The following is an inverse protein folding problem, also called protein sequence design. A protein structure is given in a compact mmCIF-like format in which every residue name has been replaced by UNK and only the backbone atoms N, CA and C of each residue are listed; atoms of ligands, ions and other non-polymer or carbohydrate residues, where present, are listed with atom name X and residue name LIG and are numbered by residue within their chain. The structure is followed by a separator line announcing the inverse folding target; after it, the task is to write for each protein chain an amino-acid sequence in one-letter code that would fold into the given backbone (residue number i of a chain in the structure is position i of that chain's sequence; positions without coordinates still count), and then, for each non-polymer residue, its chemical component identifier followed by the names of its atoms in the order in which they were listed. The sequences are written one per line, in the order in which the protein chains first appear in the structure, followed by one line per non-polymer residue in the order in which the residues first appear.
data_IF_105591609870
#
_entry.id   IF_105591609870
#
_cell.length_a   1.000
_cell.length_b   1.000
_cell.length_c   1.000
_cell.angle_alpha   90.00
_cell.angle_beta   90.00
_cell.angle_gamma   90.00
#
_symmetry.space_group_name_H-M   'P 1'
#
loop_
_entity.id
_entity.type
_entity.pdbx_description
1 polymer ?
#
# COMPACT_ATOMS: atom_id res chain seq x y z
N UNK A 1 -24.81 4.96 0.49
CA UNK A 1 -24.66 6.13 1.08
C UNK A 1 -24.16 6.80 -0.39
N UNK A 2 -24.15 8.17 -0.91
CA UNK A 2 -23.80 9.00 -2.45
C UNK A 2 -22.55 9.37 -2.33
N UNK A 3 -21.80 8.95 -3.09
CA UNK A 3 -20.03 9.44 -3.64
C UNK A 3 -20.02 10.56 -3.14
N UNK A 4 -21.65 11.52 -3.56
CA UNK A 4 -21.28 12.91 -3.24
C UNK A 4 -21.12 13.77 -1.95
N UNK A 5 -21.52 12.25 -0.31
CA UNK A 5 -21.24 12.94 0.87
C UNK A 5 -19.46 12.47 1.12
N UNK A 6 -18.53 12.02 0.29
CA UNK A 6 -17.27 11.50 0.64
C UNK A 6 -16.17 12.92 0.67
N UNK A 7 -15.55 12.56 1.74
CA UNK A 7 -14.66 13.94 1.98
C UNK A 7 -12.93 13.60 1.87
N UNK A 8 -12.79 11.62 2.36
CA UNK A 8 -11.35 11.39 1.93
C UNK A 8 -11.55 10.53 0.78
N UNK A 9 -10.68 10.47 0.08
CA UNK A 9 -10.22 9.24 -1.13
C UNK A 9 -9.05 9.07 -1.20
N UNK A 10 -8.95 7.45 -0.48
CA UNK A 10 -7.65 7.01 -0.87
C UNK A 10 -7.88 6.51 -2.23
N UNK A 11 -6.32 7.02 -2.88
CA UNK A 11 -6.67 6.78 -4.40
C UNK A 11 -5.69 5.34 -4.56
N UNK A 12 -5.80 4.44 -5.19
CA UNK A 12 -4.36 3.72 -5.76
C UNK A 12 -3.88 4.57 -7.09
N UNK A 13 -2.46 4.39 -7.76
CA UNK A 13 -2.02 5.64 -8.78
C UNK A 13 -2.33 4.79 -9.59
N UNK A 14 -1.39 3.44 -10.17
CA UNK A 14 -1.35 3.00 -11.47
C UNK A 14 -2.55 2.18 -11.48
N UNK A 15 -2.92 2.74 -12.76
CA UNK A 15 -4.20 1.86 -13.07
C UNK A 15 -5.81 2.53 -13.02
N UNK A 16 -5.45 3.58 -12.23
CA UNK A 16 -6.17 4.62 -11.67
C UNK A 16 -6.37 6.29 -12.10
N UNK A 17 -5.07 6.68 -11.74
CA UNK A 17 -4.77 7.74 -11.96
C UNK A 17 -3.89 8.11 -13.25
N UNK A 18 -2.95 7.29 -13.58
CA UNK A 18 -2.18 7.26 -14.60
C UNK A 18 -1.60 5.83 -15.11
N UNK A 19 -1.45 5.39 -16.32
CA UNK A 19 -0.65 4.75 -16.52
C UNK A 19 0.61 4.80 -17.26
N UNK A 20 1.81 4.16 -16.57
CA UNK A 20 3.05 4.38 -16.41
C UNK A 20 3.54 6.00 -16.25
N UNK A 21 3.35 6.26 -17.56
CA UNK A 21 3.58 8.03 -17.67
C UNK A 21 2.31 8.59 -18.13
N UNK A 22 1.47 8.59 -18.23
CA UNK A 22 -0.06 8.68 -19.27
C UNK A 22 -1.12 9.11 -18.15
N UNK A 23 -1.13 10.04 -17.83
CA UNK A 23 -2.18 10.52 -16.63
C UNK A 23 -3.99 10.06 -17.72
N UNK A 24 -4.79 9.56 -16.71
CA UNK A 24 -5.96 9.93 -17.10
C UNK A 24 -6.69 10.85 -17.55
N UNK A 25 -7.36 11.11 -18.38
CA UNK A 25 -8.47 11.94 -18.52
C UNK A 25 -9.30 12.52 -17.41
N UNK A 26 -9.59 13.24 -17.36
CA UNK A 26 -10.42 14.32 -15.68
C UNK A 26 -9.44 14.03 -14.51
N UNK A 27 -7.88 13.16 -14.48
CA UNK A 27 -7.76 12.88 -12.93
C UNK A 27 -7.20 14.27 -12.17
N UNK A 28 -6.20 15.55 -13.04
CA UNK A 28 -5.92 16.35 -12.64
C UNK A 28 -7.54 17.50 -12.13
N UNK A 29 -8.72 17.56 -12.59
CA UNK A 29 -10.25 17.76 -12.20
C UNK A 29 -10.39 17.61 -11.18
N UNK A 30 -10.33 16.04 -10.95
CA UNK A 30 -11.11 15.19 -9.42
C UNK A 30 -9.79 15.18 -8.92
N UNK A 31 -8.30 15.83 -8.86
CA UNK A 31 -7.80 16.24 -7.39
C UNK A 31 -8.18 17.28 -7.43
N UNK A 32 -8.59 18.58 -8.23
CA UNK A 32 -8.77 19.90 -7.46
C UNK A 32 -9.61 20.22 -7.49
N UNK A 33 -10.77 19.54 -7.98
CA UNK A 33 -11.93 19.11 -7.17
C UNK A 33 -12.40 18.51 -5.80
N UNK A 34 -11.98 17.79 -5.21
CA UNK A 34 -11.30 17.27 -3.99
C UNK A 34 -10.76 18.47 -3.13
N UNK A 35 -9.74 18.94 -3.18
CA UNK A 35 -9.03 19.87 -2.41
C UNK A 35 -10.31 21.15 -2.44
N UNK A 36 -10.79 21.92 -3.84
CA UNK A 36 -11.48 22.62 -3.42
C UNK A 36 -12.84 23.05 -3.00
N UNK A 37 -13.28 21.43 -2.85
CA UNK A 37 -14.60 20.94 -2.20
C UNK A 37 -14.20 21.08 -0.45
N UNK A 38 -12.96 21.03 -0.19
CA UNK A 38 -12.42 20.79 1.38
C UNK A 38 -12.59 19.64 1.68
N UNK A 39 -12.39 18.42 0.59
CA UNK A 39 -12.21 16.59 0.96
C UNK A 39 -10.36 17.01 1.32
N UNK A 40 -9.75 16.05 1.36
CA UNK A 40 -9.06 15.23 0.98
C UNK A 40 -8.61 14.10 0.56
N UNK A 41 -7.47 14.13 -0.49
CA UNK A 41 -7.25 13.02 -1.35
C UNK A 41 -5.98 12.24 -0.48
N UNK A 42 -5.32 10.56 -0.55
CA UNK A 42 -3.75 10.31 -0.37
C UNK A 42 -4.27 9.46 -1.66
N UNK A 43 -3.04 9.36 -2.33
CA UNK A 43 -2.24 8.19 -2.88
C UNK A 43 -2.10 6.42 -1.78
N UNK A 44 -2.45 5.66 -2.02
CA UNK A 44 -2.46 4.27 -1.27
C UNK A 44 -1.60 3.33 -2.10
N UNK A 45 -0.22 3.15 -1.91
CA UNK A 45 0.28 2.23 -2.75
C UNK A 45 1.00 1.00 -2.02
N UNK A 46 1.08 -0.09 -2.17
CA UNK A 46 1.52 -1.10 -1.69
C UNK A 46 3.25 -0.80 -1.64
N UNK A 47 3.35 -0.81 -3.09
CA UNK A 47 5.03 -0.49 -2.82
C UNK A 47 5.81 -0.25 -2.34
N UNK A 48 6.42 -0.76 -1.80
CA UNK A 48 8.19 -0.46 -0.44
C UNK A 48 8.85 0.05 -0.89
N UNK A 49 9.26 -0.61 -2.44
CA UNK A 49 10.54 -0.45 -2.78
C UNK A 49 11.24 1.13 -3.46
N UNK A 50 10.40 1.77 -3.44
CA UNK A 50 10.33 3.51 -3.68
C UNK A 50 10.03 4.53 -1.99
N UNK A 51 10.99 5.20 -1.92
CA UNK A 51 10.78 6.51 -1.26
C UNK A 51 9.74 6.88 -2.12
N UNK A 52 8.55 7.89 -0.67
CA UNK A 52 7.87 9.11 -1.17
C UNK A 52 8.04 9.95 -2.34
N UNK A 53 9.37 10.46 -1.81
CA UNK A 53 10.23 11.35 -2.07
C UNK A 53 10.31 11.16 -4.15
N UNK A 54 10.38 9.57 -4.36
CA UNK A 54 10.73 9.33 -5.83
C UNK A 54 9.01 9.15 -6.15
N UNK A 55 8.05 9.29 -5.72
CA UNK A 55 6.46 9.18 -6.12
C UNK A 55 6.26 11.23 -6.41
N UNK A 56 6.83 11.52 -5.39
CA UNK A 56 6.51 13.20 -5.40
C UNK A 56 7.59 13.80 -6.66
N UNK A 57 8.25 13.17 -7.03
CA UNK A 57 9.16 13.76 -8.45
C UNK A 57 8.54 12.87 -9.55
N UNK A 58 7.77 11.83 -9.81
CA UNK A 58 7.48 11.21 -10.56
C UNK A 58 5.97 11.41 -11.04
N UNK A 59 5.32 11.74 -10.02
CA UNK A 59 4.03 13.01 -9.77
C UNK A 59 4.27 14.50 -10.91
N UNK A 60 5.20 14.78 -10.07
CA UNK A 60 5.30 16.10 -10.83
C UNK A 60 5.40 15.95 -12.36
N UNK A 61 6.46 14.56 -12.97
CA UNK A 61 6.76 14.82 -14.08
C UNK A 61 5.77 14.91 -14.81
N UNK A 62 4.53 14.35 -15.05
CA UNK A 62 3.04 14.25 -15.35
C UNK A 62 2.15 15.30 -14.99
N UNK A 63 2.44 15.84 -14.01
CA UNK A 63 1.96 17.39 -14.12
C UNK A 63 1.19 17.48 -12.70
N UNK A 64 0.93 16.29 -11.20
CA UNK A 64 0.40 16.39 -10.06
C UNK A 64 1.43 16.88 -9.77
N UNK A 65 0.85 17.93 -8.57
CA UNK A 65 1.91 18.60 -7.72
C UNK A 65 1.09 17.70 -6.39
N UNK A 66 2.31 17.23 -5.80
CA UNK A 66 2.08 16.45 -4.58
C UNK A 66 2.86 16.47 -4.11
N UNK A 67 2.42 16.68 -2.54
CA UNK A 67 3.80 16.82 -1.51
C UNK A 67 3.80 15.23 -0.70
N UNK A 68 5.51 14.66 0.17
CA UNK A 68 4.90 13.48 0.88
C UNK A 68 3.62 12.89 1.61
N UNK A 69 3.55 14.78 1.82
CA UNK A 69 2.02 14.34 2.89
C UNK A 69 0.84 13.73 2.19
N UNK A 70 1.13 13.43 1.16
CA UNK A 70 -0.15 13.23 0.18
C UNK A 70 -0.10 11.74 -0.30
N UNK A 71 1.00 10.77 0.58
CA UNK A 71 0.96 9.69 0.38
C UNK A 71 0.91 8.82 1.50
N UNK A 72 0.79 7.66 1.25
CA UNK A 72 0.43 6.24 2.07
C UNK A 72 1.10 5.26 1.13
N UNK A 73 2.61 4.80 1.71
CA UNK A 73 2.76 3.68 1.23
C UNK A 73 2.79 2.59 2.47
N UNK A 74 3.15 1.32 1.55
CA UNK A 74 2.71 0.26 2.85
C UNK A 74 4.36 0.64 3.60
N UNK A 75 5.08 1.33 3.48
CA UNK A 75 6.45 1.33 4.70
C UNK A 75 5.89 2.29 5.50
N UNK A 76 4.99 3.46 5.19
CA UNK A 76 4.77 4.24 5.94
C UNK A 76 3.55 3.79 6.88
N UNK A 77 2.85 2.89 6.53
CA UNK A 77 1.70 2.17 6.83
C UNK A 77 2.35 1.24 8.63
N UNK A 78 3.45 0.48 7.95
CA UNK A 78 4.34 -0.26 8.56
C UNK A 78 4.94 0.42 10.00
N UNK A 79 5.66 1.56 9.34
CA UNK A 79 5.85 2.83 10.49
C UNK A 79 5.20 2.48 11.61
N UNK A 80 3.76 3.01 11.32
CA UNK A 80 2.81 3.46 12.03
C UNK A 80 2.57 1.99 12.97
N UNK A 81 2.15 1.07 12.32
CA UNK A 81 1.70 -0.18 13.09
C UNK A 81 3.22 -0.67 14.20
N UNK A 82 4.13 0.12 13.52
CA UNK A 82 5.60 -0.78 14.55
C UNK A 82 5.45 0.55 15.70
N UNK A 83 5.00 1.44 15.83
CA UNK A 83 4.90 2.57 17.04
C UNK A 83 4.28 1.82 18.53
N UNK A 84 3.65 0.62 18.24
CA UNK A 84 3.43 0.01 19.56
C UNK A 84 3.99 -1.23 19.88
N UNK A 85 5.44 -0.82 19.30
CA UNK A 85 6.77 -1.37 19.87
C UNK A 85 7.80 -0.81 20.14
N UNK A 86 7.49 0.36 20.42
CA UNK A 86 8.40 1.69 20.87
C UNK A 86 9.47 0.79 21.73
N UNK A 87 11.09 1.18 21.31
CA UNK A 87 12.26 0.57 22.01
C UNK A 87 12.38 -0.83 21.78
N UNK A 88 11.69 -1.17 20.68
CA UNK A 88 12.26 -3.02 20.82
C UNK A 88 13.09 -2.74 19.36
N UNK A 89 14.02 -3.71 18.55
CA UNK A 89 14.66 -4.00 17.90
C UNK A 89 13.86 -4.94 17.15
N UNK A 90 14.35 -4.56 15.67
CA UNK A 90 14.15 -5.64 14.21
C UNK A 90 14.73 -5.88 13.87
N UNK A 91 15.05 -7.71 13.23
CA UNK A 91 15.94 -7.56 12.12
C UNK A 91 14.79 -7.04 10.80
N UNK A 92 15.86 -6.22 10.05
CA UNK A 92 15.30 -6.27 8.53
C UNK A 92 15.60 -6.59 7.67
N UNK A 93 14.64 -7.21 7.07
CA UNK A 93 14.77 -7.86 5.43
C UNK A 93 14.14 -7.54 4.36
N UNK A 94 15.19 -6.10 3.50
CA UNK A 94 14.42 -5.21 2.99
C UNK A 94 15.85 -4.57 2.02
N UNK A 95 15.75 -3.38 1.44
CA UNK A 95 16.53 -2.53 0.76
C UNK A 95 17.14 -1.59 2.14
N UNK A 96 18.47 -1.36 1.55
CA UNK A 96 19.00 0.05 2.76
C UNK A 96 18.28 1.48 2.97
N UNK A 97 17.55 1.76 1.63
CA UNK A 97 16.01 2.67 1.95
C UNK A 97 15.42 2.22 2.53
N UNK A 98 14.94 1.21 2.46
CA UNK A 98 13.62 0.80 3.64
C UNK A 98 14.22 0.51 4.74
N UNK A 99 15.30 0.20 5.25
CA UNK A 99 15.61 0.01 7.04
C UNK A 99 16.02 1.41 6.86
N UNK A 100 16.67 2.60 6.34
CA UNK A 100 16.71 3.96 6.39
C UNK A 100 15.52 4.82 6.83
N UNK A 101 14.20 4.04 5.96
CA UNK A 101 13.02 5.15 6.32
C UNK A 101 12.77 3.98 7.91
N UNK A 102 12.72 3.13 8.32
CA UNK A 102 12.56 2.97 9.67
C UNK A 102 13.23 3.17 10.75
N UNK A 103 14.47 3.76 10.32
CA UNK A 103 15.59 3.95 11.41
C UNK A 103 14.51 5.70 11.91
N UNK A 104 14.75 6.32 10.27
CA UNK A 104 14.00 7.56 10.44
C UNK A 104 12.42 8.01 11.15
N UNK A 105 11.93 6.84 11.18
CA UNK A 105 10.80 6.80 11.88
C UNK A 105 10.57 6.04 13.57
N UNK A 106 11.80 6.38 14.02
CA UNK A 106 12.21 6.30 15.36
C UNK A 106 12.31 4.37 15.72
N UNK A 107 12.18 3.24 14.67
CA UNK A 107 12.43 2.00 14.84
C UNK A 107 13.62 1.83 14.60
N UNK A 108 14.26 0.70 15.73
CA UNK A 108 15.41 0.30 16.34
C UNK A 108 15.60 -0.65 15.02
N UNK A 109 16.71 -0.59 14.23
CA UNK A 109 16.68 -1.66 13.17
C UNK A 109 18.18 -2.34 13.32
N UNK A 110 17.90 -3.52 12.72
CA UNK A 110 19.87 -4.37 12.62
C UNK A 110 19.62 -5.55 11.54
N UNK A 111 20.59 -5.60 10.63
CA UNK A 111 20.29 -6.46 9.53
C UNK A 111 21.60 -7.40 10.15
N UNK A 112 21.90 -7.63 11.42
CA UNK A 112 22.64 -8.90 11.70
C UNK A 112 21.78 -9.80 12.96
N UNK A 113 21.95 -10.85 12.97
CA UNK A 113 21.56 -11.24 14.43
C UNK A 113 22.10 -11.40 15.43
N UNK A 114 21.03 -10.98 16.66
CA UNK A 114 20.97 -10.49 18.08
C UNK A 114 20.55 -11.27 18.81
N UNK A 115 20.30 -11.01 20.16
CA UNK A 115 19.93 -11.64 21.25
C UNK A 115 18.64 -10.64 21.45
N UNK A 116 18.53 -9.34 21.12
CA UNK A 116 17.83 -8.63 22.08
C UNK A 116 16.32 -8.11 20.58
N UNK A 117 16.76 -9.15 19.91
CA UNK A 117 15.53 -8.48 18.59
C UNK A 117 14.06 -9.26 19.20
N UNK A 118 13.24 -8.54 18.91
CA UNK A 118 12.02 -8.52 19.19
C UNK A 118 11.17 -9.31 17.58
N UNK A 119 11.39 -9.05 16.73
CA UNK A 119 10.78 -9.59 16.02
C UNK A 119 11.52 -9.22 14.17
N UNK A 120 10.63 -9.63 12.91
CA UNK A 120 11.28 -9.03 11.58
C UNK A 120 10.37 -8.44 10.87
N UNK A 121 11.21 -7.37 10.16
CA UNK A 121 10.32 -6.33 9.80
C UNK A 121 11.06 -6.95 8.09
N UNK A 122 9.91 -7.04 6.98
CA UNK A 122 10.22 -7.30 5.74
C UNK A 122 9.51 -6.58 4.68
N UNK A 123 10.20 -5.66 4.09
CA UNK A 123 9.98 -5.12 2.66
C UNK A 123 10.12 -5.76 1.36
N UNK A 124 9.41 -4.92 0.26
CA UNK A 124 10.18 -5.47 -1.06
C UNK A 124 11.85 -5.59 -1.04
N UNK A 125 12.01 -6.13 -1.52
CA UNK A 125 13.76 -5.98 -1.55
C UNK A 125 14.51 -6.57 -2.83
N UNK A 126 14.59 -5.49 -3.67
CA UNK A 126 15.49 -6.07 -4.78
C UNK A 126 17.38 -5.61 -4.65
N UNK A 127 17.51 -5.36 -3.42
CA UNK A 127 18.91 -5.74 -2.54
C UNK A 127 19.03 -7.55 -2.05
N UNK A 128 18.13 -8.11 -2.65
CA UNK A 128 17.70 -9.74 -1.83
C UNK A 128 19.26 -10.64 -2.10
N UNK A 129 19.76 -11.39 -1.10
CA UNK A 129 20.58 -11.98 -0.70
C UNK A 129 20.10 -13.43 -0.53
N UNK A 130 20.38 -14.26 -0.53
CA UNK A 130 20.23 -15.88 0.22
C UNK A 130 20.80 -15.17 1.65
N UNK A 131 21.76 -14.92 1.93
CA UNK A 131 21.80 -14.72 3.89
C UNK A 131 20.93 -14.12 4.11
N UNK A 132 19.71 -13.26 3.57
CA UNK A 132 18.99 -12.06 4.20
C UNK A 132 18.08 -13.67 4.48
N UNK A 133 17.79 -14.47 3.46
CA UNK A 133 16.99 -15.37 3.49
C UNK A 133 17.26 -16.45 4.28
N UNK A 134 18.59 -16.88 4.85
CA UNK A 134 18.95 -17.63 5.65
C UNK A 134 18.89 -17.25 7.03
N UNK A 135 19.47 -15.64 7.36
CA UNK A 135 19.01 -15.04 8.57
C UNK A 135 17.77 -15.03 8.58
N UNK A 136 16.38 -14.87 8.32
CA UNK A 136 15.66 -14.80 8.80
C UNK A 136 14.91 -16.01 8.51
N UNK A 137 15.11 -17.34 7.96
CA UNK A 137 14.35 -18.56 8.19
C UNK A 137 15.06 -19.22 9.41
N UNK A 138 16.53 -18.90 9.60
CA UNK A 138 16.88 -19.48 11.10
C UNK A 138 16.00 -18.36 12.60
N UNK A 139 16.36 -17.53 12.16
CA UNK A 139 15.34 -16.69 13.63
C UNK A 139 14.14 -16.87 13.71
N UNK A 140 13.05 -16.98 12.38
CA UNK A 140 11.77 -17.80 12.53
C UNK A 140 11.76 -19.53 13.12
N UNK A 141 12.69 -20.08 12.77
CA UNK A 141 13.09 -21.63 13.24
C UNK A 141 12.84 -21.59 14.59
N UNK A 142 14.40 -21.13 14.82
CA UNK A 142 14.98 -20.90 16.49
C UNK A 142 14.43 -20.26 17.60
N UNK A 143 13.13 -18.86 17.36
CA UNK A 143 12.90 -17.90 18.02
C UNK A 143 11.48 -17.97 18.03
N UNK A 144 10.53 -17.61 18.97
CA UNK A 144 8.89 -17.19 18.65
C UNK A 144 9.38 -15.27 18.51
N UNK A 145 8.97 -14.97 17.70
CA UNK A 145 9.33 -13.76 17.15
C UNK A 145 8.01 -12.78 16.51
N UNK A 146 7.73 -11.69 16.48
CA UNK A 146 6.61 -11.00 16.00
C UNK A 146 7.13 -11.11 14.12
N UNK A 147 6.54 -11.74 13.09
CA UNK A 147 6.64 -11.30 11.75
C UNK A 147 6.12 -10.57 11.13
N UNK A 148 6.38 -9.50 10.61
CA UNK A 148 5.87 -8.28 9.93
C UNK A 148 6.17 -8.24 8.15
N UNK A 149 5.56 -8.37 7.20
CA UNK A 149 5.62 -7.84 6.38
C UNK A 149 4.96 -6.52 5.69
N UNK A 150 5.58 -5.64 4.58
CA UNK A 150 5.17 -4.48 4.00
C UNK A 150 3.68 -5.28 3.64
N UNK A 151 3.38 -5.99 2.54
CA UNK A 151 2.79 -6.08 1.77
C UNK A 151 2.85 -7.49 1.00
N UNK A 152 1.56 -8.29 0.52
CA UNK A 152 1.27 -9.37 0.50
C UNK A 152 1.68 -9.98 -0.79
N UNK A 153 1.76 -8.65 -2.45
CA UNK A 153 2.11 -8.77 -3.69
C UNK A 153 3.05 -10.09 -3.75
N UNK A 154 2.70 -10.75 -4.74
CA UNK A 154 3.16 -11.76 -5.44
C UNK A 154 4.45 -11.23 -6.39
N UNK A 155 3.88 -10.12 -7.12
CA UNK A 155 5.03 -9.74 -8.21
C UNK A 155 5.34 -8.10 -8.04
N UNK A 156 5.65 -7.74 -8.57
CA UNK A 156 5.92 -5.68 -9.14
C UNK A 156 6.03 -5.91 -10.50
N UNK A 157 5.43 -5.01 -11.33
CA UNK A 157 4.67 -5.02 -12.53
C UNK A 157 7.20 -4.32 -13.05
N UNK A 158 7.62 -4.15 -14.00
CA UNK A 158 8.55 -3.77 -15.01
C UNK A 158 8.08 -3.57 -16.45
N UNK A 159 8.66 -2.54 -17.07
CA UNK A 159 9.31 -2.47 -18.44
C UNK A 159 9.23 -3.98 -18.98
N UNK A 160 9.64 -5.31 -18.54
CA UNK A 160 9.68 -6.30 -19.68
C UNK A 160 8.98 -7.44 -18.84
N UNK A 161 8.27 -6.82 -18.00
CA UNK A 161 7.11 -8.03 -17.51
C UNK A 161 6.95 -8.01 -15.71
N UNK A 162 7.27 -8.48 -14.93
CA UNK A 162 7.31 -9.00 -13.66
C UNK A 162 8.17 -10.00 -12.97
N UNK A 163 8.58 -8.84 -11.54
CA UNK A 163 9.78 -9.48 -10.85
C UNK A 163 9.18 -9.84 -9.42
N UNK A 164 9.65 -10.98 -8.69
CA UNK A 164 9.36 -11.64 -7.34
C UNK A 164 8.94 -10.11 -6.58
N UNK A 165 7.90 -10.18 -5.57
CA UNK A 165 7.90 -8.94 -4.62
C UNK A 165 7.69 -9.89 -3.03
N UNK A 166 7.47 -8.65 -2.02
CA UNK A 166 7.43 -9.27 -0.89
C UNK A 166 6.73 -10.41 -0.88
N UNK A 167 5.86 -10.89 -0.90
CA UNK A 167 4.46 -11.60 -0.72
C UNK A 167 5.23 -13.19 -1.16
N UNK A 168 5.60 -12.85 -2.64
CA UNK A 168 6.59 -13.91 -3.01
C UNK A 168 7.88 -14.45 -1.87
N UNK A 169 8.68 -13.60 -1.44
CA UNK A 169 9.89 -14.30 -0.49
C UNK A 169 9.61 -14.38 0.18
N UNK A 170 8.05 -13.65 1.14
CA UNK A 170 7.16 -14.27 2.49
C UNK A 170 6.82 -15.70 2.25
N UNK A 171 6.09 -16.40 1.14
CA UNK A 171 6.02 -17.43 0.62
C UNK A 171 7.12 -18.50 1.07
N UNK A 172 8.32 -17.98 0.26
CA UNK A 172 9.47 -18.74 0.36
C UNK A 172 9.92 -19.05 1.37
N UNK A 173 9.73 -18.28 2.65
CA UNK A 173 10.00 -18.10 4.12
C UNK A 173 8.84 -19.25 4.66
N UNK A 174 7.88 -18.91 4.63
CA UNK A 174 6.81 -19.77 4.70
C UNK A 174 7.58 -21.36 4.62
N UNK A 175 7.28 -21.64 3.39
CA UNK A 175 7.71 -23.10 2.78
C UNK A 175 8.86 -23.15 3.95
N UNK A 176 9.95 -22.84 4.15
CA UNK A 176 11.15 -22.94 4.87
C UNK A 176 10.75 -23.38 6.34
N UNK A 177 10.02 -22.58 6.97
CA UNK A 177 9.74 -22.66 8.41
C UNK A 177 8.18 -22.21 8.59
N UNK A 178 7.55 -22.86 8.33
CA UNK A 178 5.85 -23.20 8.63
C UNK A 178 5.20 -21.77 8.97
N UNK A 179 5.84 -20.05 9.23
CA UNK A 179 5.66 -19.30 9.62
C UNK A 179 5.19 -18.06 8.90
N UNK A 180 3.98 -17.23 8.91
CA UNK A 180 3.56 -16.68 8.08
C UNK A 180 3.89 -15.19 8.84
N UNK A 181 3.92 -13.77 8.08
CA UNK A 181 4.01 -12.83 8.25
C UNK A 181 3.08 -11.70 8.74
N UNK A 182 2.77 -11.02 9.52
CA UNK A 182 1.48 -10.09 9.16
C UNK A 182 1.64 -9.51 8.42
N UNK A 183 0.78 -9.18 7.08
CA UNK A 183 0.92 -7.99 6.23
C UNK A 183 0.10 -6.79 6.76
N UNK A 184 0.83 -5.63 6.27
CA UNK A 184 0.35 -4.42 6.80
C UNK A 184 -0.78 -3.77 5.61
N UNK A 185 0.02 -4.14 4.19
CA UNK A 185 -0.39 -3.63 2.51
C UNK A 185 -1.82 -4.08 2.25
N UNK A 186 -2.39 -3.28 0.86
CA UNK A 186 -3.64 -3.94 0.68
C UNK A 186 -3.03 -5.58 0.61
N UNK A 187 -4.63 -6.36 0.34
CA UNK A 187 -5.88 -6.22 1.26
C UNK A 187 -6.29 -5.81 2.38
N UNK A 188 -5.15 -5.93 3.29
CA UNK A 188 -4.91 -5.73 4.54
C UNK A 188 -6.09 -3.96 5.14
N UNK A 189 -6.83 -3.99 5.87
CA UNK A 189 -7.14 -2.60 6.57
C UNK A 189 -6.51 -1.67 6.96
N UNK A 190 -5.04 -2.24 7.76
CA UNK A 190 -4.31 -1.45 8.61
C UNK A 190 -4.02 0.04 7.73
N UNK A 191 -3.75 -0.26 6.26
CA UNK A 191 -3.54 1.40 5.97
C UNK A 191 -4.30 2.23 5.55
N UNK A 192 -5.80 1.69 5.80
CA UNK A 192 -7.26 2.44 5.26
C UNK A 192 -7.21 3.11 7.03
N UNK A 193 -7.20 1.94 7.66
CA UNK A 193 -7.51 2.47 9.27
C UNK A 193 -7.00 3.49 9.65
N UNK A 194 -5.47 3.43 9.34
CA UNK A 194 -4.27 3.94 9.91
C UNK A 194 -4.89 5.64 9.40
N UNK A 195 -4.40 5.80 8.19
CA UNK A 195 -4.72 6.64 7.18
C UNK A 195 -6.25 7.25 8.02
N UNK A 196 -7.27 6.94 8.20
CA UNK A 196 -8.58 7.47 9.04
C UNK A 196 -8.65 8.27 10.35
N UNK A 197 -7.30 6.93 10.66
CA UNK A 197 -7.30 8.22 12.50
C UNK A 197 -6.15 8.82 12.40
N UNK A 198 -5.45 8.94 11.58
CA UNK A 198 -4.16 10.22 11.47
C UNK A 198 -4.59 11.84 10.94
N UNK A 199 -5.66 11.09 10.01
CA UNK A 199 -6.65 12.50 9.64
C UNK A 199 -8.11 12.79 10.03
N UNK A 200 -8.19 11.77 10.64
CA UNK A 200 -10.00 12.20 11.54
C UNK A 200 -11.04 12.06 11.01
N UNK A 201 -10.89 10.99 9.47
CA UNK A 201 -12.36 11.05 9.10
C UNK A 201 -12.85 9.71 9.37
N UNK A 202 -14.30 9.97 9.49
CA UNK A 202 -14.80 8.60 9.42
C UNK A 202 -15.05 7.71 8.47
N UNK A 203 -15.33 6.38 8.12
CA UNK A 203 -15.66 5.15 7.50
C UNK A 203 -16.96 6.20 6.16
N UNK A 204 -17.81 6.45 6.99
CA UNK A 204 -18.79 7.14 6.25
C UNK A 204 -18.21 8.01 4.92
N UNK A 205 -17.19 8.77 5.65
CA UNK A 205 -16.63 9.91 4.53
C UNK A 205 -15.87 9.36 3.71
N UNK A 206 -15.15 7.94 4.15
CA UNK A 206 -14.19 7.72 3.20
C UNK A 206 -14.54 6.70 2.43
N UNK A 207 -13.67 6.43 1.05
CA UNK A 207 -13.82 6.02 -0.25
C UNK A 207 -12.75 5.66 -0.25
N UNK A 208 -12.42 4.21 -0.88
CA UNK A 208 -11.15 3.51 -1.88
C UNK A 208 -11.53 3.54 -3.29
N UNK A 209 -10.32 3.85 -3.85
CA UNK A 209 -11.14 4.32 -5.54
C UNK A 209 -9.41 3.43 -6.01
N UNK A 210 -9.37 2.54 -6.76
CA UNK A 210 -8.40 1.40 -7.52
C UNK A 210 -9.25 0.83 -8.41
N UNK A 211 -7.91 0.21 -9.25
CA UNK A 211 -8.18 -0.62 -10.28
C UNK A 211 -8.40 -2.14 -10.01
N UNK A 212 -7.87 -2.82 -8.72
CA UNK A 212 -7.83 -4.08 -8.73
C UNK A 212 -8.51 -4.58 -7.54
N UNK A 213 -9.47 -5.98 -7.55
CA UNK A 213 -10.09 -6.20 -6.93
C UNK A 213 -9.63 -6.95 -5.50
N UNK A 214 -8.83 -7.67 -5.87
CA UNK A 214 -7.92 -8.15 -4.65
C UNK A 214 -7.22 -7.84 -3.86
N UNK A 215 -7.11 -6.68 -3.91
CA UNK A 215 -6.11 -5.85 -3.64
C UNK A 215 -6.80 -4.09 -2.77
N UNK A 216 -6.82 -3.18 -3.76
CA UNK A 216 -7.99 -2.16 -2.98
C UNK A 216 -9.40 -2.48 -2.84
N UNK A 217 -10.20 -2.71 -3.79
CA UNK A 217 -11.33 -3.22 -3.41
C UNK A 217 -11.73 -4.27 -2.02
N UNK A 218 -10.61 -5.06 -2.09
CA UNK A 218 -10.79 -5.82 -0.62
C UNK A 218 -9.85 -4.90 0.77
N UNK A 219 -9.26 -4.44 0.30
CA UNK A 219 -8.91 -3.23 1.36
C UNK A 219 -10.43 -2.54 2.05
N UNK A 220 -10.78 -1.85 0.87
CA UNK A 220 -11.80 -0.90 1.76
C UNK A 220 -12.95 -2.08 1.71
N UNK A 221 -13.01 -2.68 1.32
CA UNK A 221 -14.52 -3.62 1.97
C UNK A 221 -13.67 -4.06 3.26
N UNK A 222 -12.82 -4.76 3.66
CA UNK A 222 -12.34 -5.49 4.82
C UNK A 222 -12.07 -4.10 5.97
N UNK A 223 -11.77 -2.73 5.91
CA UNK A 223 -11.62 -1.56 6.35
C UNK A 223 -13.43 -1.46 6.95
N UNK A 224 -14.26 -1.10 6.05
CA UNK A 224 -15.55 -0.95 5.94
C UNK A 224 -16.26 0.60 5.46
N UNK A 225 -15.10 0.79 4.30
CA UNK A 225 -14.97 2.16 3.79
C UNK A 225 -15.90 1.57 2.60
N UNK A 226 -16.94 2.31 2.01
CA UNK A 226 -17.39 2.23 0.25
C UNK A 226 -15.97 2.33 -0.72
N UNK A 227 -16.56 1.53 -2.17
CA UNK A 227 -15.38 1.37 -2.43
C UNK A 227 -15.77 1.81 -3.80
N UNK A 228 -14.58 2.01 -4.78
CA UNK A 228 -15.27 2.29 -6.42
C UNK A 228 -14.24 1.72 -7.24
N UNK A 229 -13.84 0.63 -7.91
CA UNK A 229 -13.71 0.06 -8.66
C UNK A 229 -13.55 0.74 -9.78
N UNK A 230 -12.29 1.29 -10.45
CA UNK A 230 -12.04 1.95 -12.39
C UNK A 230 -11.64 0.83 -12.71
N UNK A 231 -12.19 0.69 -14.13
CA UNK A 231 -11.91 -0.86 -15.40
C UNK A 231 -10.71 -0.02 -16.28
N UNK A 232 -10.17 1.28 -15.52
CA UNK A 232 -9.02 1.67 -16.71
C UNK A 232 -7.92 1.45 -16.78
N UNK A 233 -7.43 0.46 -15.11
CA UNK A 233 -6.39 -1.03 -14.86
C UNK A 233 -6.28 -2.28 -15.52
N UNK A 234 -6.11 -2.51 -14.01
CA UNK A 234 -5.79 -4.42 -13.84
C UNK A 234 -7.60 -5.19 -14.58
N UNK A 235 -8.14 -4.95 -13.55
CA UNK A 235 -9.59 -5.63 -12.96
C UNK A 235 -10.28 -5.29 -14.17
N UNK A 236 -11.10 -6.38 -14.60
CA UNK A 236 -12.24 -6.60 -15.79
C UNK A 236 -13.85 -6.91 -14.79
N UNK A 237 -15.01 -6.83 -15.60
CA UNK A 237 -15.96 -7.75 -14.98
C UNK A 237 -16.10 -8.61 -14.66
N UNK A 238 -15.19 -9.59 -15.26
CA UNK A 238 -15.28 -10.95 -15.29
C UNK A 238 -14.47 -10.97 -13.99
N UNK A 239 -13.70 -10.57 -13.44
CA UNK A 239 -13.01 -10.66 -12.30
C UNK A 239 -13.94 -10.09 -10.70
N UNK A 240 -14.68 -8.60 -10.85
CA UNK A 240 -15.71 -8.36 -10.21
C UNK A 240 -16.53 -9.56 -10.07
N UNK A 241 -17.13 -10.48 -11.25
CA UNK A 241 -17.94 -11.54 -11.33
C UNK A 241 -18.11 -13.16 -10.31
N UNK A 242 -16.42 -12.89 -10.74
CA UNK A 242 -15.96 -14.45 -9.80
C UNK A 242 -15.48 -13.87 -8.74
N UNK A 243 -15.38 -12.68 -8.07
CA UNK A 243 -14.69 -12.40 -6.67
C UNK A 243 -15.93 -12.66 -5.75
N UNK A 244 -15.58 -13.24 -4.71
CA UNK A 244 -16.81 -12.73 -3.52
C UNK A 244 -16.61 -11.34 -2.68
N UNK A 245 -15.79 -10.89 -2.84
CA UNK A 245 -15.60 -9.45 -2.75
C UNK A 245 -16.34 -8.13 -3.64
N UNK A 246 -17.30 -7.87 -3.66
CA UNK A 246 -17.80 -6.81 -4.84
C UNK A 246 -17.84 -5.17 -4.54
N UNK A 247 -17.23 -4.18 -5.39
CA UNK A 247 -17.12 -2.85 -5.06
C UNK A 247 -18.45 -2.67 -4.75
N UNK A 248 -18.40 -1.34 -4.51
CA UNK A 248 -19.75 -1.11 -4.04
C UNK A 248 -20.77 -0.10 -5.53
N UNK A 249 -19.31 0.38 -5.96
CA UNK A 249 -19.22 1.15 -7.36
C UNK A 249 -18.74 0.39 -8.08
N UNK A 250 -18.91 0.35 -9.54
CA UNK A 250 -17.97 -0.07 -10.59
C UNK A 250 -18.15 1.30 -11.41
N UNK A 251 -17.08 2.09 -12.27
CA UNK A 251 -16.84 3.05 -13.30
C UNK A 251 -15.47 3.14 -14.45
N UNK A 252 -15.83 3.40 -15.20
CA UNK A 252 -15.06 3.30 -16.70
C UNK A 252 -13.56 3.62 -16.07
N UNK A 253 -13.64 5.29 -15.69
CA UNK A 253 -12.57 5.68 -15.16
C UNK A 253 -12.38 6.88 -14.03
N UNK A 254 -11.53 7.36 -13.91
CA UNK A 254 -11.69 8.53 -12.84
C UNK A 254 -12.40 9.89 -13.06
N UNK A 255 -12.67 9.95 -14.75
CA UNK A 255 -13.45 11.16 -15.14
C UNK A 255 -14.76 11.00 -14.90
N UNK A 256 -15.35 9.51 -14.76
CA UNK A 256 -16.72 9.64 -14.47
C UNK A 256 -17.01 9.67 -13.35
N UNK A 257 -16.34 9.26 -12.27
CA UNK A 257 -15.96 9.64 -10.75
C UNK A 257 -15.80 10.95 -10.85
N UNK A 258 -15.37 12.24 -11.60
CA UNK A 258 -15.49 13.08 -11.11
C UNK A 258 -16.35 14.13 -11.61
N UNK A 259 -16.96 13.77 -12.72
CA UNK A 259 -18.78 13.48 -13.22
C UNK A 259 -19.95 13.56 -12.27
N UNK A 260 -19.11 12.98 -12.15
CA UNK A 260 -20.59 12.21 -10.77
C UNK A 260 -20.46 12.79 -9.78
N UNK A 261 -19.83 13.09 -9.14
CA UNK A 261 -18.93 13.63 -7.50
C UNK A 261 -19.33 15.44 -7.66
N UNK A 262 -19.21 15.98 -9.05
CA UNK A 262 -19.26 17.50 -9.01
C UNK A 262 -19.41 17.79 -10.57
N UNK A 263 -20.51 17.14 -10.83
CA UNK A 263 -20.91 17.90 -12.35
C UNK A 263 -22.50 16.96 -12.21
#
# INVERSE_FOLDING_TARGET
MSLKNKKFFLLDMDGTIYLDNDLFDGALDFLSAVQSSGGKYLFVTNNSSKSTDAYVEKLSKIGIEANVEDFLTSTDATCLYLKKYEGKKFYVSGTRSFEEQLKQSGVITTTSIEDDILGIVMGNDTELTFKKLDDVSRLLTERELVYIATNPDWVCPTSYGYVPDCGAVAEMIKRATGKSPIFIGKPKPEMLLLAMEKYGYSKEETVMIGDRVYTDIASGYNAGVDTVLVLSGESTLDDVNSSDIKPTYIMDDIKEIYNKIYK
#
